data_IF_953391356470
#
_entry.id   IF_953391356470
#
_cell.length_a   1.000
_cell.length_b   1.000
_cell.length_c   1.000
_cell.angle_alpha   90.00
_cell.angle_beta   90.00
_cell.angle_gamma   90.00
#
_symmetry.space_group_name_H-M   'P 1'
#
loop_
_entity.id
_entity.type
_entity.pdbx_description
1 polymer ?
#
# COMPACT_ATOMS: atom_id res chain seq x y z
N UNK A 1 -4.47 -24.95 -6.13
CA UNK A 1 -3.81 -23.67 -6.09
C UNK A 1 -4.70 -22.76 -5.85
N UNK A 2 -4.80 -21.80 -5.37
CA UNK A 2 -5.55 -20.60 -4.93
C UNK A 2 -5.23 -19.24 -5.76
N UNK A 3 -5.73 -18.98 -6.64
CA UNK A 3 -5.17 -17.72 -7.73
C UNK A 3 -4.71 -16.39 -6.68
N UNK A 4 -3.51 -15.90 -7.13
CA UNK A 4 -3.45 -14.26 -6.61
C UNK A 4 -3.86 -13.16 -7.80
N UNK A 5 -3.67 -12.27 -7.31
CA UNK A 5 -4.18 -11.33 -8.38
C UNK A 5 -3.56 -9.86 -7.75
N UNK A 6 -3.14 -9.28 -8.86
CA UNK A 6 -2.64 -7.77 -9.08
C UNK A 6 -3.22 -6.67 -9.27
N UNK A 7 -3.39 -5.99 -8.37
CA UNK A 7 -4.10 -5.06 -8.51
C UNK A 7 -3.00 -3.52 -8.13
N UNK A 8 -3.63 -3.13 -9.80
CA UNK A 8 -3.02 -1.41 -10.10
C UNK A 8 -4.17 -0.72 -9.59
N UNK A 9 -3.96 0.30 -8.72
CA UNK A 9 -5.40 1.27 -8.04
C UNK A 9 -5.36 2.58 -8.76
N UNK A 10 -6.01 3.18 -9.53
CA UNK A 10 -5.83 4.35 -10.53
C UNK A 10 -6.96 5.34 -9.87
N UNK A 11 -7.00 6.07 -9.24
CA UNK A 11 -7.60 7.58 -8.57
C UNK A 11 -8.05 6.92 -7.52
N UNK A 12 -7.27 6.58 -6.66
CA UNK A 12 -7.01 5.56 -5.25
C UNK A 12 -7.92 6.21 -4.34
N UNK A 13 -7.63 7.76 -4.14
CA UNK A 13 -8.22 8.80 -3.29
C UNK A 13 -8.09 7.74 -1.90
N UNK A 14 -7.93 8.48 -0.71
CA UNK A 14 -7.99 7.47 0.38
C UNK A 14 -7.47 6.03 0.23
N UNK A 15 -8.04 5.11 -0.61
CA UNK A 15 -7.77 3.83 -0.37
C UNK A 15 -8.27 2.95 -0.23
N UNK A 16 -10.24 3.47 0.09
CA UNK A 16 -11.23 2.47 0.55
C UNK A 16 -11.28 1.10 -0.04
N UNK A 17 -11.12 1.19 -1.66
CA UNK A 17 -11.50 0.00 -2.11
C UNK A 17 -10.24 -1.01 -2.28
N UNK A 18 -9.03 -0.52 -2.52
CA UNK A 18 -7.65 -1.42 -2.44
C UNK A 18 -7.53 -1.95 -1.10
N UNK A 19 -8.09 -1.13 0.14
CA UNK A 19 -7.99 -1.84 1.46
C UNK A 19 -8.92 -3.04 1.69
N UNK A 20 -10.44 -2.34 1.16
CA UNK A 20 -11.58 -3.76 1.20
C UNK A 20 -10.69 -4.96 0.34
N UNK A 21 -10.42 -4.51 -1.11
CA UNK A 21 -9.41 -6.22 -1.60
C UNK A 21 -8.64 -7.12 -0.73
N UNK A 22 -7.64 -6.01 -0.45
CA UNK A 22 -6.33 -6.45 0.72
C UNK A 22 -7.05 -6.95 2.24
N UNK A 23 -8.01 -6.43 2.69
CA UNK A 23 -8.56 -7.33 3.60
C UNK A 23 -9.19 -8.81 3.36
N UNK A 24 -9.58 -9.05 2.06
CA UNK A 24 -10.01 -10.62 1.65
C UNK A 24 -8.72 -11.38 2.14
N UNK A 25 -9.40 -12.52 3.11
CA UNK A 25 -8.38 -13.52 3.38
C UNK A 25 -9.22 -15.62 3.46
N UNK A 26 -9.30 -15.95 2.27
CA UNK A 26 -10.04 -17.27 1.55
C UNK A 26 -8.92 -18.55 2.94
N UNK A 27 -9.60 -19.21 3.30
CA UNK A 27 -8.44 -20.47 4.03
C UNK A 27 -7.09 -20.21 4.30
N UNK A 28 -6.58 -18.81 4.89
CA UNK A 28 -5.24 -18.38 5.07
C UNK A 28 -4.48 -17.43 3.92
N UNK A 29 -5.26 -18.02 2.53
CA UNK A 29 -4.54 -17.01 1.62
C UNK A 29 -5.27 -15.56 1.56
N UNK A 30 -4.31 -14.43 0.82
CA UNK A 30 -4.30 -13.46 0.60
C UNK A 30 -4.57 -12.99 -1.14
N UNK A 31 -5.50 -13.10 -1.89
CA UNK A 31 -5.14 -13.04 -2.80
C UNK A 31 -5.30 -12.24 -3.92
N UNK A 32 -5.54 -10.91 -3.37
CA UNK A 32 -5.36 -9.71 -3.90
C UNK A 32 -4.10 -8.85 -3.45
N UNK A 33 -3.14 -8.41 -4.13
CA UNK A 33 -1.84 -8.07 -3.74
C UNK A 33 -1.67 -6.37 -4.33
N UNK A 34 -2.26 -5.58 -3.47
CA UNK A 34 -1.88 -4.22 -4.37
C UNK A 34 -0.20 -4.20 -4.69
N UNK A 35 -0.29 -3.77 -5.69
CA UNK A 35 1.03 -3.44 -5.87
C UNK A 35 1.64 -2.05 -6.78
N UNK A 36 0.72 -0.94 -7.17
CA UNK A 36 0.42 0.03 -7.23
C UNK A 36 -1.13 1.11 -7.12
N UNK A 37 -0.99 2.15 -6.55
CA UNK A 37 -1.94 2.75 -6.01
C UNK A 37 -1.16 4.24 -6.47
N UNK A 38 -2.20 5.20 -6.99
CA UNK A 38 -2.08 6.43 -7.80
C UNK A 38 -2.80 7.04 -7.15
N UNK A 39 -2.74 8.07 -6.74
CA UNK A 39 -3.36 9.21 -6.47
C UNK A 39 -2.54 10.64 -5.93
N UNK A 40 -3.12 11.73 -6.62
CA UNK A 40 -2.50 13.08 -6.87
C UNK A 40 -2.73 13.78 -5.59
N UNK A 41 -4.08 13.99 -5.23
CA UNK A 41 -4.29 14.95 -3.99
C UNK A 41 -3.56 14.19 -2.56
N UNK A 42 -2.82 15.23 -2.13
CA UNK A 42 -2.16 15.03 -1.43
C UNK A 42 -2.49 14.51 -0.25
N UNK A 43 -3.58 14.72 0.34
CA UNK A 43 -4.38 14.38 1.82
C UNK A 43 -4.92 13.25 1.86
N UNK A 44 -5.57 12.56 0.71
CA UNK A 44 -5.99 11.62 0.11
C UNK A 44 -4.59 10.97 0.16
N UNK A 45 -3.72 10.73 -0.62
CA UNK A 45 -1.86 10.11 -0.85
C UNK A 45 -1.38 9.90 0.78
N UNK A 46 -1.58 10.77 1.43
CA UNK A 46 -1.02 10.92 3.26
C UNK A 46 -1.80 9.92 3.38
N UNK A 47 -3.14 9.56 3.53
CA UNK A 47 -3.84 8.79 4.18
C UNK A 47 -3.83 6.91 3.39
N UNK A 48 -3.96 7.31 2.01
CA UNK A 48 -3.31 6.01 1.36
C UNK A 48 -1.87 5.42 2.34
N UNK A 49 -0.86 6.50 1.62
CA UNK A 49 0.26 6.10 2.35
C UNK A 49 0.36 5.40 3.77
N UNK A 50 -0.05 6.26 4.84
CA UNK A 50 -0.70 5.41 6.08
C UNK A 50 -1.33 4.18 6.35
N UNK A 51 -2.08 4.08 5.39
CA UNK A 51 -2.94 3.01 5.21
C UNK A 51 -1.78 1.31 5.19
N UNK A 52 -1.22 1.91 3.82
CA UNK A 52 -0.58 0.72 3.04
C UNK A 52 0.64 0.37 4.26
N UNK A 53 1.42 1.89 4.69
CA UNK A 53 2.34 1.68 6.13
C UNK A 53 1.59 0.31 7.11
N UNK A 54 0.74 0.75 7.64
CA UNK A 54 0.13 -0.13 8.49
C UNK A 54 -0.40 -1.83 8.42
N UNK A 55 -0.64 -1.77 7.23
CA UNK A 55 -1.12 -2.98 6.74
C UNK A 55 0.46 -4.36 6.22
N UNK A 56 1.50 -3.70 5.82
CA UNK A 56 2.43 -4.02 5.48
C UNK A 56 3.41 -4.11 7.24
N UNK A 57 3.56 -2.90 8.31
CA UNK A 57 3.63 -3.32 9.50
C UNK A 57 3.12 -4.74 10.19
N UNK A 58 1.55 -4.35 9.82
CA UNK A 58 0.55 -6.08 10.68
C UNK A 58 1.34 -7.27 9.51
N UNK A 59 1.34 -6.70 8.34
CA UNK A 59 1.88 -8.33 7.74
C UNK A 59 3.24 -8.75 8.63
N UNK A 60 3.95 -7.87 8.74
CA UNK A 60 5.52 -8.29 9.38
C UNK A 60 5.48 -8.25 10.88
N UNK A 61 4.65 -7.59 11.63
CA UNK A 61 4.72 -7.84 12.81
C UNK A 61 3.71 -8.56 13.64
N UNK A 62 2.31 -8.84 12.99
CA UNK A 62 1.65 -9.31 13.75
C UNK A 62 0.48 -8.19 14.59
N UNK A 63 0.52 -7.51 14.70
CA UNK A 63 0.28 -6.17 15.36
C UNK A 63 0.06 -4.78 14.68
N UNK A 64 -0.50 -3.60 15.13
CA UNK A 64 -0.37 -2.80 15.05
C UNK A 64 0.92 -1.65 15.66
N UNK A 65 1.58 -0.75 15.10
CA UNK A 65 2.46 0.11 15.77
C UNK A 65 1.88 0.84 17.20
N UNK A 66 2.45 1.12 18.39
CA UNK A 66 1.83 1.33 19.65
C UNK A 66 1.71 2.75 18.78
N UNK A 67 2.65 3.49 18.65
CA UNK A 67 2.49 5.30 17.55
C UNK A 67 1.41 5.57 17.00
N UNK A 68 0.86 4.57 16.52
CA UNK A 68 -0.40 4.36 15.53
C UNK A 68 -1.82 4.51 16.63
N UNK A 69 -1.70 3.85 17.60
CA UNK A 69 -2.84 3.94 18.29
C UNK A 69 -2.83 5.33 19.06
N UNK A 70 -1.61 5.63 19.87
CA UNK A 70 -1.47 6.62 20.56
C UNK A 70 -1.84 8.40 19.64
N UNK A 71 -1.48 8.06 18.18
CA UNK A 71 -1.64 8.91 17.25
C UNK A 71 -3.29 9.15 17.18
N UNK A 72 -3.74 7.91 16.55
CA UNK A 72 -5.23 8.12 16.58
C UNK A 72 -5.88 8.67 18.04
N UNK A 73 -5.30 8.38 18.93
CA UNK A 73 -5.80 8.32 20.11
C UNK A 73 -6.26 9.76 20.26
N UNK A 74 -5.07 10.54 19.59
CA UNK A 74 -4.72 12.69 19.91
C UNK A 74 -3.82 12.70 21.18
N UNK A 75 -3.07 11.13 21.48
CA UNK A 75 -2.10 11.46 22.56
C UNK A 75 -0.91 11.82 22.00
N UNK A 76 -0.86 11.75 21.34
CA UNK A 76 0.71 12.35 20.20
C UNK A 76 0.45 12.78 19.05
N UNK A 77 1.43 13.93 18.12
CA UNK A 77 1.30 14.62 17.31
C UNK A 77 1.59 13.08 16.19
N UNK A 78 1.50 13.00 14.99
CA UNK A 78 1.89 12.37 13.60
C UNK A 78 3.11 12.02 13.87
N UNK A 79 3.73 10.89 13.91
CA UNK A 79 4.98 10.62 14.11
C UNK A 79 5.85 10.01 12.79
N UNK A 80 6.97 10.42 12.97
CA UNK A 80 7.91 10.00 11.64
C UNK A 80 7.49 7.91 11.29
N UNK A 81 6.78 7.70 10.51
CA UNK A 81 6.44 6.83 10.35
C UNK A 81 8.19 5.99 9.66
N UNK A 82 8.56 6.37 9.03
CA UNK A 82 10.03 5.77 8.44
C UNK A 82 11.20 5.60 9.78
N UNK A 83 10.92 6.18 10.76
CA UNK A 83 11.60 5.94 12.06
C UNK A 83 10.98 4.82 12.79
N UNK A 84 9.55 4.57 12.82
CA UNK A 84 8.66 3.10 13.38
C UNK A 84 9.19 1.97 12.72
N UNK A 85 9.36 2.08 11.60
CA UNK A 85 9.68 1.00 10.34
C UNK A 85 10.41 1.25 8.97
N UNK A 86 11.21 1.40 9.03
CA UNK A 86 11.58 2.29 7.47
C UNK A 86 11.37 1.10 6.46
N UNK A 87 11.24 -0.55 6.70
CA UNK A 87 10.99 -1.57 6.28
C UNK A 87 9.46 -1.53 5.13
N UNK A 88 8.51 -1.26 6.28
CA UNK A 88 7.50 -1.15 6.01
C UNK A 88 7.41 0.44 5.32
N UNK A 89 7.33 1.32 5.67
CA UNK A 89 7.45 2.82 5.50
C UNK A 89 7.90 2.95 4.21
N UNK A 90 9.27 1.78 3.55
CA UNK A 90 9.36 2.15 2.36
C UNK A 90 8.75 1.40 1.24
N UNK A 91 7.91 0.35 2.24
CA UNK A 91 7.10 -0.59 0.39
C UNK A 91 5.93 0.31 0.49
N UNK A 92 5.29 0.71 1.79
CA UNK A 92 4.39 1.92 1.47
C UNK A 92 4.39 3.05 0.46
N UNK A 93 5.77 3.82 0.46
CA UNK A 93 5.84 4.10 -0.76
C UNK A 93 5.85 3.91 -2.17
N UNK A 94 6.80 2.52 -2.11
CA UNK A 94 6.02 1.95 -3.61
C UNK A 94 5.30 1.54 -4.15
N UNK A 95 4.06 1.48 -3.11
CA UNK A 95 2.52 0.84 -3.60
C UNK A 95 2.30 2.52 -3.46
N UNK A 96 1.74 3.45 -2.40
CA UNK A 96 1.50 4.67 -2.85
C UNK A 96 2.10 5.48 -3.71
N UNK A 97 1.64 6.18 -4.93
CA UNK A 97 2.37 7.20 -5.80
C UNK A 97 1.83 8.25 -6.05
N UNK A 98 2.25 9.23 -5.67
CA UNK A 98 1.67 10.61 -5.65
C UNK A 98 1.98 11.31 -7.46
N UNK A 99 1.05 10.83 -7.99
CA UNK A 99 1.13 11.14 -9.13
C UNK A 99 -0.34 11.34 -10.02
N UNK A 100 0.19 12.24 -11.25
CA UNK A 100 -1.02 13.08 -11.82
C UNK A 100 -1.06 11.47 -13.25
N UNK A 101 -2.32 11.49 -13.65
CA UNK A 101 -2.53 10.56 -14.78
C UNK A 101 -2.77 10.91 -15.56
N UNK A 102 -2.66 10.92 -17.38
CA UNK A 102 -2.07 11.06 -18.11
C UNK A 102 -0.83 11.89 -18.92
N UNK A 103 0.00 11.88 -17.51
CA UNK A 103 1.42 12.31 -17.82
C UNK A 103 2.19 11.21 -18.06
N UNK A 104 3.64 11.76 -18.74
CA UNK A 104 4.92 10.49 -19.13
C UNK A 104 5.40 9.65 -18.00
N UNK A 105 6.06 10.96 -17.16
CA UNK A 105 6.22 10.37 -16.16
C UNK A 105 5.06 9.03 -15.17
N UNK A 106 3.63 9.55 -15.45
CA UNK A 106 2.84 8.83 -14.38
C UNK A 106 3.06 7.56 -14.83
N UNK A 107 2.73 7.33 -16.87
CA UNK A 107 2.87 6.37 -17.53
C UNK A 107 3.64 5.10 -17.20
N UNK A 108 5.28 6.07 -17.45
CA UNK A 108 6.20 4.81 -17.10
C UNK A 108 6.53 4.47 -15.60
N UNK A 109 5.92 4.91 -14.69
CA UNK A 109 5.99 4.60 -13.45
C UNK A 109 5.12 3.60 -13.04
N UNK A 110 3.90 3.86 -13.77
CA UNK A 110 2.63 2.49 -13.22
C UNK A 110 3.28 1.35 -14.26
N UNK A 111 4.23 1.16 -15.73
CA UNK A 111 4.59 0.16 -16.62
C UNK A 111 5.53 -0.38 -15.77
N UNK A 112 6.59 0.43 -14.93
CA UNK A 112 7.73 -0.73 -14.16
C UNK A 112 6.94 -0.87 -12.62
N UNK A 113 5.72 -0.59 -12.02
CA UNK A 113 5.20 -1.14 -11.22
C UNK A 113 4.69 -2.66 -11.86
N UNK A 114 3.66 -2.58 -13.01
CA UNK A 114 3.20 -3.52 -13.69
C UNK A 114 3.91 -4.35 -14.14
N UNK A 115 4.79 -4.41 -14.83
CA UNK A 115 6.39 -5.08 -14.73
C UNK A 115 7.37 -5.43 -13.68
N UNK A 116 6.77 -5.37 -12.51
CA UNK A 116 7.64 -5.66 -11.06
C UNK A 116 6.23 -6.72 -10.60
N UNK A 117 5.17 -6.63 -10.25
CA UNK A 117 4.20 -7.02 -10.20
C UNK A 117 3.99 -8.50 -10.68
N UNK A 118 3.91 -8.49 -11.92
CA UNK A 118 4.27 -9.70 -12.98
C UNK A 118 5.33 -9.89 -12.80
N UNK A 119 6.46 -9.85 -12.65
CA UNK A 119 7.94 -11.12 -12.15
C UNK A 119 7.58 -11.66 -10.94
N UNK A 120 6.87 -10.87 -9.64
CA UNK A 120 6.79 -11.58 -8.48
C UNK A 120 6.12 -12.15 -8.24
N UNK A 121 4.99 -12.17 -9.07
CA UNK A 121 3.67 -13.49 -9.44
C UNK A 121 4.45 -14.08 -9.89
N UNK A 122 4.95 -14.69 -11.39
CA UNK A 122 5.13 -15.70 -12.35
C UNK A 122 6.62 -16.14 -11.28
N UNK A 123 7.14 -15.44 -10.48
CA UNK A 123 8.64 -16.24 -9.41
C UNK A 123 7.75 -16.74 -8.12
N UNK A 124 6.43 -17.07 -8.13
CA UNK A 124 5.66 -17.85 -6.85
C UNK A 124 5.47 -19.22 -7.74
N UNK A 125 5.46 -19.70 -8.75
CA UNK A 125 5.34 -20.64 -9.08
C UNK A 125 6.84 -21.65 -9.65
#
# INVERSE_FOLDING_TARGET
MSPTFGIVDLFAGPGGLGEGFASFVENGHVPFQIGISVEKEASAHRTLTLRAFLREYQALHGILPDQYIDFHAGLVTEPDWSSVDAKAWRKANEEARALELGSESAAAEIDEAIAKLKKTMTRRF
#
